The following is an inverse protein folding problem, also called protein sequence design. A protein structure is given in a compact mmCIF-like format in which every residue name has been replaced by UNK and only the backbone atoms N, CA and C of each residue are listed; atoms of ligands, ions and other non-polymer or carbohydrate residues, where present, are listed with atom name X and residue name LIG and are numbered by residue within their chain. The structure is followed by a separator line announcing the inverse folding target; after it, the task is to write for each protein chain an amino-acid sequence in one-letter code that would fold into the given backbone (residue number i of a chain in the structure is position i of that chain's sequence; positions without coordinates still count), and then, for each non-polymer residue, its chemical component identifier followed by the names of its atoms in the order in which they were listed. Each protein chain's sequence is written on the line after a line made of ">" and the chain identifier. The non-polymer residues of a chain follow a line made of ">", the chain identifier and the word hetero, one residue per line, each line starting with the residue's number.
data_IF_707123740668
#
_entry.id   IF_707123740668
#
_cell.length_a   1.000
_cell.length_b   1.000
_cell.length_c   1.000
_cell.angle_alpha   90.00
_cell.angle_beta   90.00
_cell.angle_gamma   90.00
#
_symmetry.space_group_name_H-M   'P 1'
#
loop_
_entity.id
_entity.type
_entity.pdbx_description
1 polymer ?
#
# COMPACT_ATOMS: atom_id res chain seq x y z
N UNK A 1 5.02 -37.59 -9.64
CA UNK A 1 3.55 -36.95 -9.37
C UNK A 1 3.49 -36.03 -8.11
N UNK A 2 3.55 -34.91 -8.05
CA UNK A 2 3.01 -34.27 -6.49
C UNK A 2 2.01 -33.23 -7.49
N UNK A 3 0.94 -34.04 -6.65
CA UNK A 3 -0.66 -32.89 -6.88
C UNK A 3 -0.12 -31.20 -6.31
N UNK A 4 -0.21 -30.16 -6.61
CA UNK A 4 -0.49 -28.94 -5.71
C UNK A 4 -1.85 -28.59 -6.19
N UNK A 5 -2.77 -28.73 -5.20
CA UNK A 5 -4.07 -27.96 -5.12
C UNK A 5 -3.88 -26.77 -4.05
N UNK A 6 -3.78 -25.69 -5.09
CA UNK A 6 -3.75 -24.44 -4.97
C UNK A 6 -4.71 -23.51 -5.99
N UNK A 7 -5.96 -23.63 -6.53
CA UNK A 7 -6.72 -23.37 -7.79
C UNK A 7 -8.33 -22.78 -7.08
N UNK A 8 -8.42 -23.08 -5.46
CA UNK A 8 -9.23 -22.22 -4.60
C UNK A 8 -9.27 -20.74 -4.17
N UNK A 9 -8.49 -19.75 -4.59
CA UNK A 9 -7.98 -18.66 -3.73
C UNK A 9 -7.54 -17.28 -4.72
N UNK A 10 -8.00 -17.62 -5.89
CA UNK A 10 -8.11 -16.92 -7.10
C UNK A 10 -9.61 -15.86 -7.19
N UNK A 11 -10.59 -16.31 -6.55
CA UNK A 11 -11.88 -15.52 -6.87
C UNK A 11 -11.98 -14.58 -5.55
N UNK A 12 -11.24 -14.06 -4.67
CA UNK A 12 -11.80 -13.11 -3.68
C UNK A 12 -10.66 -12.04 -4.09
N UNK A 13 -10.42 -11.35 -5.15
CA UNK A 13 -9.13 -10.10 -4.92
C UNK A 13 -9.52 -9.04 -5.05
N UNK A 14 -10.86 -8.64 -5.76
CA UNK A 14 -11.14 -7.72 -6.58
C UNK A 14 -12.41 -7.01 -5.72
N UNK A 15 -12.91 -7.98 -4.48
CA UNK A 15 -14.01 -7.45 -3.66
C UNK A 15 -13.72 -6.39 -2.68
N UNK A 16 -12.55 -6.25 -1.92
CA UNK A 16 -12.39 -5.01 -1.01
C UNK A 16 -11.93 -3.73 -1.86
N UNK A 17 -11.20 -3.59 -3.03
CA UNK A 17 -10.75 -2.68 -3.85
C UNK A 17 -12.15 -2.05 -4.16
N UNK A 18 -13.23 -2.62 -4.54
CA UNK A 18 -14.67 -2.46 -5.08
C UNK A 18 -15.20 -1.75 -3.74
N UNK A 19 -15.45 -2.43 -2.89
CA UNK A 19 -16.14 -1.72 -1.50
C UNK A 19 -15.52 -0.44 -1.58
N UNK A 20 -14.24 -0.59 -1.26
CA UNK A 20 -13.50 1.02 -0.77
C UNK A 20 -13.84 1.88 -1.96
N UNK A 21 -14.07 1.42 -3.20
CA UNK A 21 -14.41 2.60 -3.94
C UNK A 21 -15.95 3.18 -4.25
N UNK A 22 -16.48 2.08 -3.71
CA UNK A 22 -17.95 2.16 -3.84
C UNK A 22 -18.51 3.32 -2.73
N UNK A 23 -16.98 2.95 -1.49
CA UNK A 23 -17.53 3.81 -0.23
C UNK A 23 -17.53 5.36 -0.26
N UNK A 24 -15.99 5.25 -1.14
CA UNK A 24 -15.48 6.72 -1.97
C UNK A 24 -16.20 7.45 -2.44
N UNK A 25 -17.02 6.83 -3.44
CA UNK A 25 -18.31 7.31 -4.31
C UNK A 25 -19.30 7.76 -3.75
N UNK A 26 -19.75 7.39 -2.38
CA UNK A 26 -20.75 7.49 -2.09
C UNK A 26 -20.53 8.99 -0.71
N UNK A 27 -19.22 8.29 -0.45
CA UNK A 27 -19.10 9.67 0.53
C UNK A 27 -18.75 11.09 -0.07
N UNK A 28 -18.39 10.71 -1.67
CA UNK A 28 -18.07 12.12 -2.65
C UNK A 28 -19.49 12.69 -2.95
N UNK A 29 -20.51 11.71 -3.25
CA UNK A 29 -21.95 12.19 -3.10
C UNK A 29 -22.27 12.76 -2.03
N UNK A 30 -22.08 12.43 -0.67
CA UNK A 30 -22.68 13.11 0.21
C UNK A 30 -21.96 13.99 0.75
N UNK A 31 -20.54 14.38 -0.16
CA UNK A 31 -19.90 15.64 0.43
C UNK A 31 -20.35 16.77 0.00
N UNK A 32 -20.61 16.24 -1.49
CA UNK A 32 -20.90 17.56 -2.21
C UNK A 32 -22.53 17.93 -2.05
N UNK A 33 -23.38 16.76 -1.47
CA UNK A 33 -24.69 17.04 -1.46
C UNK A 33 -24.60 18.11 -0.36
N UNK A 34 -23.76 17.98 0.96
CA UNK A 34 -23.22 19.02 2.19
C UNK A 34 -23.37 20.23 1.40
N UNK A 35 -22.93 20.36 0.77
CA UNK A 35 -22.69 21.95 0.30
C UNK A 35 -24.27 23.17 0.25
N UNK A 36 -25.04 22.26 -0.15
CA UNK A 36 -26.50 22.66 -0.33
C UNK A 36 -27.17 23.42 0.76
N UNK A 37 -27.22 22.55 2.08
CA UNK A 37 -27.25 23.21 3.15
C UNK A 37 -27.18 24.22 3.53
N UNK A 38 -25.55 24.35 3.39
CA UNK A 38 -24.87 25.55 3.69
C UNK A 38 -25.20 27.13 3.58
N UNK A 39 -25.07 26.97 2.00
CA UNK A 39 -25.52 27.85 1.17
C UNK A 39 -27.32 28.40 1.02
N UNK A 40 -27.70 27.39 1.39
CA UNK A 40 -29.47 27.57 1.27
C UNK A 40 -29.92 28.37 2.94
N UNK A 41 -28.82 28.23 4.11
CA UNK A 41 -28.91 28.84 5.08
C UNK A 41 -28.50 30.26 4.87
N UNK A 42 -28.04 30.35 4.24
CA UNK A 42 -27.30 31.91 3.97
C UNK A 42 -26.11 32.41 3.14
N UNK A 43 -26.53 33.20 2.77
CA UNK A 43 -25.50 33.42 1.32
C UNK A 43 -25.29 35.30 1.45
N UNK A 44 -24.11 35.19 1.73
CA UNK A 44 -23.17 34.43 1.23
C UNK A 44 -22.92 33.92 3.05
N UNK A 45 -22.04 32.88 3.67
CA UNK A 45 -22.57 31.55 4.76
C UNK A 45 -21.59 32.63 5.75
N UNK A 46 -21.47 32.35 6.43
CA UNK A 46 -20.87 32.86 7.69
C UNK A 46 -19.68 32.48 8.57
N UNK A 47 -18.68 33.02 9.11
CA UNK A 47 -17.16 32.05 9.42
C UNK A 47 -17.71 30.58 9.89
N UNK A 48 -18.60 30.13 10.29
CA UNK A 48 -18.87 29.26 10.93
C UNK A 48 -19.70 28.02 9.41
N UNK A 49 -20.42 28.41 8.54
CA UNK A 49 -20.80 28.11 7.91
C UNK A 49 -19.41 27.85 6.92
N UNK A 50 -18.62 28.58 6.78
CA UNK A 50 -17.08 28.31 6.15
C UNK A 50 -16.70 27.19 6.33
N UNK A 51 -16.52 27.29 7.93
CA UNK A 51 -15.97 25.98 8.51
C UNK A 51 -16.75 24.51 8.15
N UNK A 52 -17.81 24.61 7.95
CA UNK A 52 -18.64 23.43 7.96
C UNK A 52 -18.38 22.86 6.35
N UNK A 53 -18.16 23.88 5.65
CA UNK A 53 -18.16 23.96 4.16
C UNK A 53 -16.93 23.24 4.09
N UNK A 54 -16.01 23.93 4.50
CA UNK A 54 -14.46 23.53 4.15
C UNK A 54 -14.16 22.16 4.84
N UNK A 55 -14.93 21.65 5.72
CA UNK A 55 -14.80 20.29 6.53
C UNK A 55 -15.16 19.27 5.28
N UNK A 56 -16.28 19.65 4.46
CA UNK A 56 -17.05 18.85 3.74
C UNK A 56 -16.50 18.54 2.29
N UNK A 57 -15.50 20.09 1.84
CA UNK A 57 -14.16 19.85 0.85
C UNK A 57 -13.14 19.44 1.12
N UNK A 58 -12.72 18.99 2.20
CA UNK A 58 -12.10 17.93 2.43
C UNK A 58 -12.12 16.39 2.78
N UNK A 59 -13.75 16.51 3.14
CA UNK A 59 -14.50 15.15 2.96
C UNK A 59 -14.22 14.59 1.03
N UNK A 60 -14.65 15.81 0.69
CA UNK A 60 -14.61 15.95 -1.01
C UNK A 60 -13.43 15.25 -1.29
N UNK A 61 -12.37 16.05 -1.21
CA UNK A 61 -10.66 16.00 -1.76
C UNK A 61 -10.08 14.51 -1.45
N UNK A 62 -10.38 14.15 -0.03
CA UNK A 62 -10.66 12.62 0.45
C UNK A 62 -11.06 11.70 -0.50
N UNK A 63 -12.29 11.73 -0.75
CA UNK A 63 -13.03 10.37 -1.57
C UNK A 63 -12.19 10.86 -3.14
N UNK A 64 -11.96 11.79 -3.93
CA UNK A 64 -11.47 11.92 -5.13
C UNK A 64 -10.03 11.34 -5.00
N UNK A 65 -9.13 11.67 -3.90
CA UNK A 65 -7.60 11.12 -3.75
C UNK A 65 -7.70 9.90 -3.44
N UNK A 66 -8.90 9.37 -2.78
CA UNK A 66 -9.34 7.60 -2.50
C UNK A 66 -9.60 7.18 -3.83
N UNK A 67 -9.91 7.47 -4.80
CA UNK A 67 -9.78 6.75 -5.97
C UNK A 67 -8.59 6.51 -6.27
N UNK A 68 -7.66 7.45 -6.48
CA UNK A 68 -6.28 7.46 -7.06
C UNK A 68 -5.56 6.80 -6.22
N UNK A 69 -5.64 6.70 -4.97
CA UNK A 69 -5.05 6.30 -3.96
C UNK A 69 -4.46 4.71 -4.17
N UNK A 70 -5.21 3.86 -5.01
CA UNK A 70 -4.97 2.68 -5.66
C UNK A 70 -4.09 2.52 -6.45
N UNK A 71 -3.51 3.21 -7.20
CA UNK A 71 -2.27 3.31 -8.12
C UNK A 71 -1.42 3.64 -7.95
N UNK A 72 -0.96 4.86 -6.55
CA UNK A 72 0.05 5.43 -6.43
C UNK A 72 0.19 5.24 -4.85
N UNK A 73 1.88 4.74 -4.11
CA UNK A 73 1.85 4.95 -3.03
C UNK A 73 2.21 6.22 -2.47
N UNK A 74 2.30 7.57 -3.48
CA UNK A 74 2.76 8.76 -2.53
C UNK A 74 1.28 9.81 -2.16
N UNK A 75 -0.07 8.71 -2.96
CA UNK A 75 -1.35 9.55 -2.67
C UNK A 75 -2.22 8.72 -1.69
N UNK A 76 -0.94 7.59 -1.07
CA UNK A 76 -1.52 6.95 0.46
C UNK A 76 -1.71 7.93 1.83
N UNK A 77 -0.45 8.58 2.02
CA UNK A 77 -0.24 9.49 2.99
C UNK A 77 -1.04 10.52 3.07
N UNK A 78 -1.00 11.05 2.26
CA UNK A 78 -1.70 11.81 1.61
C UNK A 78 -3.46 12.05 2.07
N UNK A 79 -3.85 10.78 1.06
CA UNK A 79 -5.35 10.28 1.42
C UNK A 79 -5.21 10.32 2.85
N UNK A 80 -4.75 9.64 3.81
CA UNK A 80 -4.67 9.47 5.19
C UNK A 80 -4.40 10.50 5.87
N UNK A 81 -4.09 11.55 5.41
CA UNK A 81 -3.78 12.69 6.27
C UNK A 81 -5.48 14.09 6.01
N UNK A 82 -5.57 13.57 4.76
CA UNK A 82 -7.12 14.11 4.58
C UNK A 82 -8.60 13.65 5.17
N UNK A 83 -8.17 12.67 4.98
CA UNK A 83 -8.63 12.04 5.67
C UNK A 83 -9.11 12.34 7.43
N UNK A 84 -8.05 12.16 7.63
CA UNK A 84 -7.87 12.36 9.12
C UNK A 84 -8.28 13.77 9.97
N UNK A 85 -7.67 14.80 8.92
CA UNK A 85 -8.43 16.29 8.78
C UNK A 85 -9.98 16.42 8.94
N UNK A 86 -10.43 15.65 7.98
CA UNK A 86 -12.12 15.53 7.87
C UNK A 86 -12.61 14.79 8.93
N UNK A 87 -12.05 13.80 9.61
CA UNK A 87 -12.74 13.39 10.69
C UNK A 87 -12.63 13.67 11.83
N UNK A 88 -11.90 14.82 12.32
CA UNK A 88 -11.80 16.04 13.24
C UNK A 88 -12.28 17.20 12.70
N UNK A 89 -12.66 17.48 11.88
CA UNK A 89 -13.65 18.52 11.69
C UNK A 89 -15.12 18.55 11.52
N UNK A 90 -15.38 16.87 10.92
CA UNK A 90 -17.07 16.33 10.98
C UNK A 90 -17.14 16.07 12.08
N UNK A 91 -16.01 15.78 13.36
CA UNK A 91 -16.30 15.19 14.88
C UNK A 91 -16.68 16.60 15.50
N UNK A 92 -16.31 17.63 15.33
CA UNK A 92 -16.22 18.73 15.64
C UNK A 92 -17.51 19.51 15.38
N UNK A 93 -17.69 19.29 13.97
CA UNK A 93 -19.20 19.85 13.46
C UNK A 93 -19.97 19.60 13.90
N UNK A 94 -20.24 18.05 13.99
CA UNK A 94 -21.23 17.22 14.41
C UNK A 94 -21.43 17.96 16.13
N UNK A 95 -20.47 17.42 17.19
CA UNK A 95 -20.45 17.93 18.07
C UNK A 95 -21.07 19.59 18.73
N UNK A 96 -20.16 20.20 17.78
CA UNK A 96 -21.21 21.44 17.86
C UNK A 96 -22.60 22.01 17.27
N UNK A 97 -22.83 20.93 16.16
CA UNK A 97 -24.27 21.40 15.80
C UNK A 97 -25.36 20.73 16.75
N UNK A 98 -24.94 19.44 17.23
CA UNK A 98 -25.69 18.25 18.27
C UNK A 98 -25.94 19.26 19.18
N UNK A 99 -24.96 19.32 20.24
CA UNK A 99 -24.82 20.04 21.49
C UNK A 99 -25.15 21.13 21.96
N UNK A 100 -24.96 22.20 20.85
CA UNK A 100 -25.58 23.41 21.03
C UNK A 100 -26.31 24.18 19.77
N UNK A 101 -27.29 23.42 19.22
CA UNK A 101 -28.44 23.65 18.28
C UNK A 101 -29.09 25.14 18.07
N UNK A 102 -28.98 25.65 19.33
CA UNK A 102 -29.52 27.18 19.75
C UNK A 102 -28.66 27.96 19.20
N UNK A 103 -27.19 27.82 19.49
CA UNK A 103 -26.03 28.72 19.30
C UNK A 103 -25.50 28.19 18.01
N UNK A 104 -25.73 27.59 17.37
CA UNK A 104 -25.18 27.28 16.11
C UNK A 104 -25.90 28.20 15.20
N UNK A 105 -27.50 27.54 15.32
CA UNK A 105 -28.76 28.72 15.07
C UNK A 105 -28.22 29.81 14.71
N UNK A 106 -27.75 30.38 16.14
CA UNK A 106 -27.71 31.46 15.56
C UNK A 106 -26.17 32.17 15.03
N UNK A 107 -25.18 31.52 15.12
CA UNK A 107 -23.87 31.57 14.87
C UNK A 107 -24.08 31.36 13.07
N UNK A 108 -24.72 30.57 12.54
CA UNK A 108 -25.17 30.60 11.17
C UNK A 108 -26.01 31.80 10.63
N UNK A 109 -26.85 32.46 11.51
CA UNK A 109 -27.55 33.81 11.23
C UNK A 109 -28.38 33.22 9.62
N UNK A 110 -29.46 32.46 10.46
CA UNK A 110 -30.41 32.03 8.53
C UNK A 110 -30.94 33.23 8.44
N UNK A 111 -31.07 33.56 7.02
CA UNK A 111 -32.22 34.16 6.51
C UNK A 111 -33.59 33.45 6.40
N UNK A 112 -33.50 32.36 6.63
CA UNK A 112 -34.74 31.44 6.39
C UNK A 112 -35.76 31.47 7.55
N UNK A 113 -36.83 31.16 7.46
CA UNK A 113 -37.89 30.67 8.65
C UNK A 113 -37.11 30.15 9.69
N UNK A 114 -37.37 29.83 11.19
CA UNK A 114 -36.92 29.42 11.76
C UNK A 114 -36.95 27.55 11.83
N UNK A 115 -38.26 27.35 11.35
CA UNK A 115 -38.51 25.89 11.33
C UNK A 115 -37.88 25.45 9.88
N UNK A 116 -37.11 26.09 8.65
CA UNK A 116 -37.07 25.89 7.55
C UNK A 116 -34.89 25.32 8.35
N UNK A 117 -34.88 26.36 8.56
CA UNK A 117 -33.11 26.54 9.39
C UNK A 117 -32.77 25.70 10.15
N UNK A 118 -33.88 24.78 11.27
CA UNK A 118 -33.64 24.06 11.76
C UNK A 118 -33.83 22.40 11.51
N UNK A 119 -34.75 22.51 10.15
CA UNK A 119 -34.49 21.25 9.42
C UNK A 119 -33.28 20.87 8.18
N UNK A 120 -32.55 22.14 8.20
CA UNK A 120 -31.57 22.31 7.38
C UNK A 120 -30.33 22.29 8.23
N UNK A 121 -29.90 22.52 9.15
CA UNK A 121 -29.05 22.12 10.50
C UNK A 121 -29.12 20.91 10.58
N UNK A 122 -30.11 20.36 11.07
CA UNK A 122 -30.49 18.60 11.30
C UNK A 122 -29.75 17.58 9.81
N UNK A 123 -30.48 18.21 8.99
CA UNK A 123 -29.79 17.93 7.83
C UNK A 123 -28.56 17.68 7.88
N UNK A 124 -27.63 18.91 7.74
CA UNK A 124 -26.34 18.42 8.30
C UNK A 124 -25.44 17.87 9.02
N UNK A 125 -26.35 18.06 10.29
CA UNK A 125 -25.62 17.76 10.95
C UNK A 125 -25.55 15.87 10.85
N UNK A 126 -26.92 15.47 10.72
CA UNK A 126 -27.07 13.85 10.07
C UNK A 126 -26.07 13.66 8.95
N UNK A 127 -25.69 14.03 7.92
CA UNK A 127 -24.90 14.11 6.62
C UNK A 127 -23.12 13.86 6.96
N UNK A 128 -23.03 15.19 8.18
CA UNK A 128 -21.66 15.05 8.98
C UNK A 128 -21.51 13.94 9.86
N UNK A 129 -22.51 13.49 10.55
CA UNK A 129 -22.25 11.98 10.89
C UNK A 129 -22.25 10.93 10.07
N UNK A 130 -23.37 10.69 8.97
CA UNK A 130 -22.47 9.86 8.19
C UNK A 130 -21.50 9.64 7.41
N UNK A 131 -21.21 10.80 6.91
CA UNK A 131 -19.47 11.05 6.71
C UNK A 131 -18.66 10.81 7.37
N UNK A 132 -19.02 11.05 8.37
CA UNK A 132 -17.87 10.85 10.01
C UNK A 132 -17.72 8.80 10.01
N UNK A 133 -19.41 8.22 10.00
CA UNK A 133 -18.99 7.12 9.51
C UNK A 133 -18.48 6.13 8.42
N UNK A 134 -18.79 6.61 7.72
CA UNK A 134 -18.51 6.24 6.18
C UNK A 134 -16.88 6.98 6.11
N UNK A 135 -16.54 7.67 6.74
CA UNK A 135 -14.88 7.69 6.89
C UNK A 135 -14.19 7.01 7.61
N UNK A 136 -14.42 6.28 8.87
CA UNK A 136 -13.93 5.50 9.68
C UNK A 136 -13.69 4.38 8.77
N UNK A 137 -14.90 4.07 8.24
CA UNK A 137 -14.70 2.78 7.72
C UNK A 137 -13.87 2.57 6.19
N UNK A 138 -13.60 3.66 5.66
CA UNK A 138 -12.92 3.69 4.53
C UNK A 138 -11.12 3.91 5.23
N UNK A 139 -11.23 4.57 6.71
CA UNK A 139 -9.69 4.72 6.72
C UNK A 139 -9.62 2.89 7.07
N UNK A 140 -10.21 2.76 8.09
CA UNK A 140 -10.20 1.13 8.54
C UNK A 140 -9.51 0.16 7.31
N UNK A 141 -10.46 0.06 6.10
CA UNK A 141 -10.74 -0.44 5.25
C UNK A 141 -8.97 -0.26 4.44
N UNK A 142 -8.69 1.20 4.44
CA UNK A 142 -7.62 1.48 3.42
C UNK A 142 -6.06 0.87 4.14
N UNK A 143 -6.30 0.80 5.26
CA UNK A 143 -4.78 0.76 6.29
C UNK A 143 -5.04 -0.28 6.56
N UNK A 144 -6.37 -1.87 6.67
CA UNK A 144 -6.18 -3.33 6.65
C UNK A 144 -5.75 -3.39 4.92
N UNK A 145 -6.09 -3.37 3.82
CA UNK A 145 -5.83 -3.53 2.86
C UNK A 145 -3.84 -2.74 2.76
N UNK A 146 -3.39 -1.28 2.98
CA UNK A 146 -2.01 -1.28 2.88
C UNK A 146 -1.27 -2.13 4.07
N UNK A 147 -1.81 -2.58 4.91
CA UNK A 147 -0.82 -3.69 6.03
C UNK A 147 -1.03 -5.15 5.14
N UNK A 148 -1.88 -5.52 4.31
CA UNK A 148 -1.69 -6.74 3.63
C UNK A 148 -1.24 -6.81 2.60
N UNK A 149 -0.67 -5.42 1.77
CA UNK A 149 -0.32 -5.00 0.75
C UNK A 149 1.36 -5.14 1.72
N UNK A 150 1.70 -4.52 2.27
CA UNK A 150 2.95 -4.56 2.98
C UNK A 150 3.56 -5.31 3.51
N UNK A 151 2.66 -6.42 3.95
CA UNK A 151 2.99 -7.76 4.42
C UNK A 151 2.69 -8.81 3.63
N UNK A 152 2.51 -8.41 2.42
CA UNK A 152 2.69 -9.51 1.01
C UNK A 152 4.23 -9.11 0.09
N UNK A 153 4.40 -7.91 0.18
CA UNK A 153 5.50 -7.04 -0.26
C UNK A 153 6.88 -8.00 0.41
N UNK A 154 7.05 -7.77 1.75
CA UNK A 154 7.61 -8.52 2.44
C UNK A 154 7.98 -9.71 2.41
N UNK A 155 6.67 -10.51 2.24
CA UNK A 155 7.06 -12.19 2.06
C UNK A 155 7.82 -12.72 0.71
N UNK A 156 7.37 -11.54 -0.21
CA UNK A 156 8.08 -11.59 -1.71
C UNK A 156 9.29 -11.62 -1.87
N UNK A 157 9.70 -10.54 -1.00
CA UNK A 157 11.02 -10.39 -0.26
C UNK A 157 12.11 -11.48 -0.26
N UNK A 158 11.32 -11.79 0.62
CA UNK A 158 12.20 -12.63 1.83
C UNK A 158 12.30 -14.00 1.18
N UNK A 159 11.36 -14.60 0.27
CA UNK A 159 11.46 -15.58 -1.28
C UNK A 159 12.59 -15.12 -1.94
N UNK A 160 12.98 -14.09 -2.47
CA UNK A 160 13.54 -13.35 -3.34
C UNK A 160 14.97 -13.91 -3.10
N UNK A 161 15.04 -13.52 -1.35
CA UNK A 161 16.49 -13.20 -1.09
C UNK A 161 16.71 -14.40 -1.12
N UNK A 162 15.99 -14.91 -0.12
CA UNK A 162 16.33 -16.74 -0.12
C UNK A 162 16.86 -17.63 -1.55
N UNK A 163 16.15 -17.64 -2.23
CA UNK A 163 16.41 -17.90 -3.55
C UNK A 163 18.08 -17.04 -4.31
N UNK A 164 18.27 -16.22 -3.79
CA UNK A 164 19.27 -15.63 -3.88
C UNK A 164 20.67 -15.71 -3.51
N UNK A 165 20.61 -16.28 -2.28
CA UNK A 165 21.13 -16.80 -1.39
C UNK A 165 21.27 -18.38 -1.34
N UNK A 166 19.98 -19.09 -2.30
CA UNK A 166 20.19 -20.92 -2.53
C UNK A 166 21.58 -20.78 -3.47
N UNK A 167 21.19 -19.81 -4.68
CA UNK A 167 22.00 -19.72 -5.81
C UNK A 167 23.40 -19.34 -5.35
N UNK A 168 23.76 -18.44 -4.77
CA UNK A 168 25.07 -18.40 -4.17
C UNK A 168 25.97 -19.39 -3.85
N UNK A 169 25.27 -20.28 -2.95
CA UNK A 169 25.66 -21.21 -2.40
C UNK A 169 25.90 -22.34 -3.55
N UNK A 170 25.17 -22.54 -4.19
CA UNK A 170 25.10 -23.33 -5.07
C UNK A 170 26.40 -23.16 -6.08
N UNK A 171 26.79 -21.88 -6.64
CA UNK A 171 27.69 -21.25 -7.55
C UNK A 171 29.37 -21.41 -6.77
N UNK A 172 29.08 -21.40 -5.11
CA UNK A 172 30.30 -21.71 -4.37
C UNK A 172 30.58 -22.59 -4.08
N UNK A 173 29.64 -24.00 -4.33
CA UNK A 173 30.37 -25.31 -4.25
C UNK A 173 30.85 -25.64 -5.33
N UNK A 174 30.19 -25.37 -6.55
CA UNK A 174 30.72 -25.28 -8.20
C UNK A 174 32.03 -24.72 -8.40
N UNK A 175 32.20 -23.76 -7.65
CA UNK A 175 33.35 -23.46 -7.88
C UNK A 175 34.65 -23.53 -7.27
N UNK A 176 34.51 -23.98 -5.79
CA UNK A 176 35.15 -25.43 -5.08
C UNK A 176 35.14 -26.85 -5.69
N UNK A 177 34.32 -27.27 -6.03
CA UNK A 177 34.68 -28.41 -6.69
C UNK A 177 35.37 -28.16 -8.52
N UNK A 178 35.07 -27.01 -8.74
CA UNK A 178 35.90 -26.60 -9.87
C UNK A 178 37.09 -26.60 -9.77
N UNK A 179 37.86 -26.03 -8.64
CA UNK A 179 39.01 -25.34 -8.32
C UNK A 179 40.18 -26.61 -7.93
N UNK A 180 39.11 -27.70 -6.75
CA UNK A 180 39.83 -29.34 -6.66
C UNK A 180 39.79 -30.41 -7.95
N UNK A 181 38.85 -30.31 -8.94
CA UNK A 181 39.13 -30.59 -9.90
C UNK A 181 40.59 -30.26 -11.07
N UNK A 182 40.51 -28.86 -11.10
CA UNK A 182 41.56 -27.83 -12.07
C UNK A 182 42.91 -28.49 -10.94
N UNK A 183 43.32 -28.82 -9.97
CA UNK A 183 44.17 -29.02 -8.95
C UNK A 183 45.10 -30.74 -9.28
N UNK A 184 43.48 -31.63 -9.01
CA UNK A 184 43.50 -33.02 -9.96
C UNK A 184 44.15 -33.20 -10.95
N UNK A 185 43.78 -32.40 -11.90
CA UNK A 185 44.32 -32.09 -12.88
C UNK A 185 45.93 -31.45 -13.21
N UNK A 186 46.07 -30.73 -12.81
CA UNK A 186 47.70 -30.35 -12.51
C UNK A 186 48.57 -31.51 -11.81
N UNK A 187 47.96 -32.38 -10.95
CA UNK A 187 48.87 -33.04 -10.42
C UNK A 187 48.96 -34.42 -10.98
N UNK A 188 48.29 -34.90 -11.70
CA UNK A 188 48.03 -36.30 -12.64
C UNK A 188 49.03 -35.22 -14.10
N UNK A 189 48.99 -34.17 -14.69
CA UNK A 189 50.03 -34.30 -15.47
C UNK A 189 51.19 -33.75 -15.13
N UNK A 190 51.41 -33.40 -13.83
CA UNK A 190 52.88 -33.05 -13.32
C UNK A 190 53.56 -34.87 -13.31
N UNK A 191 52.37 -35.59 -12.56
CA UNK A 191 52.75 -37.21 -12.60
C UNK A 191 53.48 -37.79 -14.29
N UNK A 192 52.26 -37.42 -15.23
CA UNK A 192 52.48 -37.81 -16.50
C UNK A 192 53.69 -37.17 -16.69
N UNK A 193 54.32 -35.91 -16.59
CA UNK A 193 55.44 -35.27 -16.66
C UNK A 193 56.64 -35.68 -16.42
N UNK A 194 56.78 -36.19 -15.11
CA UNK A 194 57.77 -37.27 -14.39
C UNK A 194 57.76 -38.16 -14.69
N UNK A 195 57.01 -39.26 -15.49
CA UNK A 195 56.66 -40.47 -15.92
C UNK A 195 57.54 -40.66 -17.37
N UNK A 196 57.37 -39.24 -17.70
CA UNK A 196 57.92 -39.07 -19.40
C UNK A 196 59.07 -38.78 -19.52
N UNK A 197 59.56 -37.98 -18.11
CA UNK A 197 60.90 -38.28 -18.12
C UNK A 197 61.92 -39.12 -17.74
N UNK A 198 61.74 -40.19 -16.59
CA UNK A 198 61.96 -40.97 -16.30
C UNK A 198 62.05 -42.07 -17.73
N UNK A 199 61.00 -42.55 -18.27
CA UNK A 199 61.25 -43.08 -19.45
C UNK A 199 61.97 -42.62 -20.80
N UNK A 200 62.22 -41.32 -20.52
CA UNK A 200 63.16 -40.75 -21.63
C UNK A 200 64.51 -41.27 -21.16
N UNK A 201 64.74 -40.73 -19.90
CA UNK A 201 66.10 -41.50 -19.40
C UNK A 201 66.48 -42.43 -19.33
N UNK A 202 66.02 -42.97 -19.31
CA UNK A 202 66.40 -44.96 -19.26
C UNK A 202 66.39 -45.31 -20.63
N UNK A 203 65.65 -44.74 -21.96
CA UNK A 203 65.58 -44.72 -23.42
C UNK A 203 67.49 -44.43 -23.59
N UNK A 204 67.60 -43.21 -23.20
CA UNK A 204 69.26 -42.25 -23.46
C UNK A 204 70.14 -43.38 -23.04
N UNK A 205 69.80 -43.96 -21.63
CA UNK A 205 71.01 -44.66 -21.12
C UNK A 205 71.21 -46.01 -21.63
N UNK A 206 70.14 -46.50 -22.48
CA UNK A 206 70.06 -47.40 -23.53
C UNK A 206 71.05 -47.44 -24.73
N UNK A 207 70.63 -46.01 -25.10
CA UNK A 207 71.40 -45.97 -26.46
C UNK A 207 72.96 -45.41 -26.27
N UNK A 208 73.23 -45.49 -25.13
CA UNK A 208 74.76 -45.21 -24.56
C UNK A 208 75.43 -46.60 -24.77
N UNK A 209 75.36 -47.45 -24.73
CA UNK A 209 75.61 -48.55 -24.71
C UNK A 209 76.28 -49.60 -26.09
N UNK A 210 75.37 -49.01 -27.02
CA UNK A 210 75.38 -49.65 -28.11
C UNK A 210 76.62 -48.52 -28.99
N UNK A 211 77.42 -48.32 -28.93
CA UNK A 211 78.52 -47.34 -29.61
C UNK A 211 79.84 -48.53 -29.75
#
# INVERSE_FOLDING_TARGET
>A
MAYSPSSKLRSSSSFPYLLLSSLNFILFLLSSASFAPIFLLRNPPTTFGWALFTTSAFSLLSSLIGFYSQLTHFCFITHISLVLASLVGQALGFLALFSREGSSLRLLEPARSAREARILVKMECGALLSMFLLQLVVLVLTCTLQSCWVREYEGWEAEREETARRRSRRMARVQEESMANAAKITEVRAKELDDKMKSKYGQWIKTDFEG
#
